data_IF_684922806768
#
_entry.id   IF_684922806768
#
_cell.length_a   1.000
_cell.length_b   1.000
_cell.length_c   1.000
_cell.angle_alpha   90.00
_cell.angle_beta   90.00
_cell.angle_gamma   90.00
#
_symmetry.space_group_name_H-M   'P 1'
#
loop_
_entity.id
_entity.type
_entity.pdbx_description
1 polymer ?
#
# COMPACT_ATOMS: atom_id res chain seq x y z
N UNK A 1 9.05 -77.32 11.02
CA UNK A 1 9.45 -77.65 9.43
C UNK A 1 9.38 -76.24 9.09
N UNK A 2 11.07 -76.39 8.74
CA UNK A 2 11.66 -75.32 7.99
C UNK A 2 12.16 -75.23 6.83
N UNK A 3 12.00 -74.67 5.59
CA UNK A 3 11.78 -75.44 4.11
C UNK A 3 12.97 -74.28 3.89
N UNK A 4 13.94 -74.81 3.40
CA UNK A 4 14.88 -74.14 3.07
C UNK A 4 14.87 -73.63 1.14
N UNK A 5 15.19 -72.46 0.95
CA UNK A 5 14.72 -71.56 -0.29
C UNK A 5 16.27 -71.88 -1.36
N UNK A 6 16.00 -72.30 -2.30
CA UNK A 6 17.27 -72.40 -3.25
C UNK A 6 17.53 -71.29 -4.43
N UNK A 7 19.32 -70.71 -4.50
CA UNK A 7 19.24 -70.06 -5.12
C UNK A 7 19.37 -70.43 -6.75
N UNK A 8 18.96 -69.67 -7.74
CA UNK A 8 18.84 -69.90 -9.18
C UNK A 8 19.86 -68.66 -9.28
N UNK A 9 21.15 -68.89 -10.12
CA UNK A 9 21.79 -67.40 -10.52
C UNK A 9 21.40 -67.66 -12.30
N UNK A 10 20.86 -66.70 -12.45
CA UNK A 10 20.89 -66.57 -14.14
C UNK A 10 21.92 -65.26 -14.43
N UNK A 11 23.09 -66.04 -15.76
CA UNK A 11 23.82 -64.69 -16.15
C UNK A 11 23.06 -64.63 -17.43
N UNK A 12 22.60 -63.16 -18.13
CA UNK A 12 22.86 -62.47 -18.78
C UNK A 12 23.68 -61.24 -19.60
N UNK A 13 23.96 -61.36 -20.99
CA UNK A 13 25.44 -60.52 -21.23
C UNK A 13 24.83 -58.67 -21.35
N UNK A 14 25.61 -57.73 -21.07
CA UNK A 14 25.70 -56.79 -21.21
C UNK A 14 26.15 -56.42 -22.77
N UNK A 15 25.36 -56.23 -23.42
CA UNK A 15 25.67 -55.51 -24.66
C UNK A 15 26.09 -54.49 -24.65
N UNK A 16 27.48 -53.71 -24.77
CA UNK A 16 27.83 -52.05 -24.90
C UNK A 16 27.54 -51.47 -26.34
N UNK A 17 26.71 -50.68 -26.50
CA UNK A 17 26.52 -50.14 -27.62
C UNK A 17 27.14 -48.01 -27.58
N UNK A 18 28.63 -48.31 -28.48
CA UNK A 18 29.72 -47.14 -28.00
C UNK A 18 28.90 -46.41 -28.94
N UNK A 19 28.25 -45.59 -28.41
CA UNK A 19 28.12 -43.82 -29.13
C UNK A 19 29.27 -42.70 -29.02
N UNK A 20 29.31 -42.11 -30.77
CA UNK A 20 30.45 -41.30 -30.59
C UNK A 20 30.17 -39.46 -30.07
N UNK A 21 31.46 -39.27 -29.35
CA UNK A 21 31.11 -37.95 -28.21
C UNK A 21 31.14 -36.95 -28.88
N UNK A 22 30.37 -36.90 -30.22
CA UNK A 22 30.15 -35.46 -30.66
C UNK A 22 28.86 -35.40 -30.73
N UNK A 23 27.83 -35.77 -30.83
CA UNK A 23 26.90 -35.69 -30.94
C UNK A 23 26.03 -35.64 -30.26
N UNK A 24 25.86 -35.94 -28.93
CA UNK A 24 25.16 -35.61 -27.60
C UNK A 24 25.23 -34.28 -26.79
N UNK A 25 26.58 -33.48 -27.85
CA UNK A 25 26.29 -32.05 -26.93
C UNK A 25 25.43 -31.20 -27.87
N UNK A 26 24.88 -31.60 -28.68
CA UNK A 26 24.05 -30.88 -28.91
C UNK A 26 22.56 -31.45 -29.28
N UNK A 27 21.94 -32.36 -28.71
CA UNK A 27 21.22 -32.87 -27.68
C UNK A 27 20.45 -32.25 -26.47
N UNK A 28 21.52 -32.19 -25.52
CA UNK A 28 21.42 -32.03 -23.90
C UNK A 28 21.30 -30.91 -24.14
N UNK A 29 21.75 -29.95 -24.94
CA UNK A 29 21.42 -28.32 -24.89
C UNK A 29 20.63 -27.84 -24.98
N UNK A 30 19.49 -28.89 -25.55
CA UNK A 30 18.01 -28.20 -26.32
C UNK A 30 17.02 -28.80 -25.46
N UNK A 31 17.34 -29.88 -24.45
CA UNK A 31 16.27 -30.28 -23.83
C UNK A 31 16.36 -29.25 -22.40
N UNK A 32 17.39 -28.68 -22.04
CA UNK A 32 17.43 -27.59 -20.49
C UNK A 32 17.26 -25.95 -21.16
N UNK A 33 17.25 -26.03 -22.56
CA UNK A 33 16.20 -24.61 -23.23
C UNK A 33 14.72 -24.31 -22.85
N UNK A 34 14.10 -26.30 -22.80
CA UNK A 34 13.31 -26.28 -22.75
C UNK A 34 12.11 -26.03 -21.17
N UNK A 35 12.86 -26.29 -20.30
CA UNK A 35 12.33 -25.92 -18.66
C UNK A 35 12.77 -24.95 -18.04
N UNK A 36 12.68 -23.85 -18.64
CA UNK A 36 12.65 -22.25 -17.70
C UNK A 36 12.04 -21.57 -18.76
N UNK A 37 10.77 -22.14 -19.34
CA UNK A 37 9.74 -21.01 -19.88
C UNK A 37 8.07 -21.23 -19.00
N UNK A 38 8.43 -21.55 -17.98
CA UNK A 38 7.04 -21.27 -17.08
C UNK A 38 6.88 -21.08 -15.84
N UNK A 39 7.50 -20.23 -15.49
CA UNK A 39 7.39 -19.20 -14.32
C UNK A 39 7.21 -17.76 -14.45
N UNK A 40 6.87 -17.28 -15.53
CA UNK A 40 5.64 -15.90 -15.65
C UNK A 40 5.36 -16.57 -14.38
N UNK A 41 5.30 -15.91 -12.47
CA UNK A 41 4.72 -15.63 -11.70
C UNK A 41 3.13 -14.77 -12.80
N UNK A 42 2.08 -15.39 -13.23
CA UNK A 42 1.26 -14.26 -13.07
C UNK A 42 0.89 -14.02 -11.74
N UNK A 43 1.54 -12.85 -11.51
CA UNK A 43 0.83 -11.60 -10.56
C UNK A 43 -0.25 -11.52 -10.62
N UNK A 44 -0.67 -12.27 -9.84
CA UNK A 44 -2.40 -12.31 -9.49
C UNK A 44 -3.31 -10.76 -9.61
N UNK A 45 -3.85 -10.68 -10.71
CA UNK A 45 -4.33 -9.15 -10.68
C UNK A 45 -4.74 -8.24 -9.76
N UNK A 46 -4.48 -7.02 -8.95
CA UNK A 46 -4.71 -6.72 -8.01
C UNK A 46 -6.30 -6.70 -7.49
N UNK A 47 -6.46 -6.90 -6.00
CA UNK A 47 -8.07 -7.03 -5.65
C UNK A 47 -9.02 -6.40 -6.37
N UNK A 48 -9.85 -6.59 -6.89
CA UNK A 48 -11.24 -6.05 -7.05
C UNK A 48 -11.66 -4.60 -5.71
N UNK A 49 -11.54 -3.92 -5.91
CA UNK A 49 -11.88 -2.85 -4.71
C UNK A 49 -12.55 -1.46 -4.83
N UNK A 50 -13.30 -1.18 -3.88
CA UNK A 50 -14.66 0.25 -4.40
C UNK A 50 -13.95 0.95 -3.30
N UNK A 51 -14.38 2.16 -3.84
CA UNK A 51 -13.81 3.54 -2.78
C UNK A 51 -15.27 3.74 -2.60
N UNK A 52 -16.24 3.77 -1.22
CA UNK A 52 -16.89 4.55 -0.87
C UNK A 52 -16.59 5.44 0.72
N UNK A 53 -17.58 6.53 0.41
CA UNK A 53 -17.07 7.77 0.85
C UNK A 53 -18.54 7.91 2.07
N UNK A 54 -18.40 7.78 3.13
CA UNK A 54 -19.50 9.00 4.11
C UNK A 54 -19.61 10.36 4.50
N UNK A 55 -20.10 10.87 4.78
CA UNK A 55 -20.57 12.28 5.38
C UNK A 55 -20.38 11.44 6.97
N UNK A 56 -18.89 12.25 7.62
CA UNK A 56 -18.55 12.15 8.92
C UNK A 56 -18.86 13.31 9.81
N UNK A 57 -19.41 13.36 11.28
CA UNK A 57 -19.17 14.38 12.01
C UNK A 57 -18.61 13.75 13.25
N UNK A 58 -17.73 14.71 13.68
CA UNK A 58 -16.79 13.86 15.02
C UNK A 58 -17.11 14.80 16.66
N UNK A 59 -17.12 14.62 17.38
CA UNK A 59 -17.38 15.28 18.67
C UNK A 59 -17.03 14.47 19.54
N UNK A 60 -15.72 14.83 20.59
CA UNK A 60 -15.03 14.44 21.82
C UNK A 60 -14.75 12.65 21.46
N UNK A 61 -13.97 12.98 20.31
CA UNK A 61 -13.72 11.33 19.81
C UNK A 61 -14.30 10.96 19.68
N UNK A 62 -15.84 10.55 19.31
CA UNK A 62 -16.61 10.04 18.95
C UNK A 62 -16.98 10.51 17.57
N UNK A 63 -17.20 9.62 16.77
CA UNK A 63 -17.49 9.44 15.90
C UNK A 63 -19.03 9.13 15.05
N UNK A 64 -19.94 9.80 14.27
CA UNK A 64 -20.94 9.32 13.32
C UNK A 64 -21.07 9.03 11.90
N UNK A 65 -20.71 8.27 10.98
CA UNK A 65 -20.76 8.38 9.82
C UNK A 65 -22.88 8.48 9.53
N UNK A 66 -23.07 9.16 8.06
CA UNK A 66 -24.26 9.22 7.40
C UNK A 66 -23.50 8.77 6.10
N UNK A 67 -24.88 9.21 4.75
CA UNK A 67 -25.04 9.30 3.62
C UNK A 67 -23.50 8.44 3.11
N UNK A 68 -23.33 6.66 3.06
CA UNK A 68 -22.73 6.58 2.14
C UNK A 68 -22.84 6.50 0.62
N UNK A 69 -21.92 6.37 -0.06
CA UNK A 69 -21.13 6.83 -1.75
C UNK A 69 -20.58 5.65 -2.13
N UNK A 70 -20.80 4.68 -2.89
CA UNK A 70 -19.61 4.03 -3.66
C UNK A 70 -19.42 5.15 -5.20
N UNK A 71 -18.10 5.06 -5.01
CA UNK A 71 -17.83 6.62 -6.18
C UNK A 71 -16.93 5.38 -7.04
N UNK A 72 -16.95 4.43 -7.15
CA UNK A 72 -16.17 3.38 -7.85
C UNK A 72 -16.60 2.58 -8.23
N UNK A 73 -17.72 2.54 -8.65
CA UNK A 73 -18.72 1.12 -9.04
C UNK A 73 -18.12 0.85 -9.97
N UNK A 74 -17.26 -0.33 -10.19
CA UNK A 74 -16.70 -1.10 -12.04
C UNK A 74 -16.04 -2.21 -10.77
N UNK A 75 -15.54 -3.31 -11.84
CA UNK A 75 -14.39 -4.40 -11.83
C UNK A 75 -13.29 -3.68 -11.80
N UNK A 76 -12.52 -3.76 -11.05
CA UNK A 76 -10.75 -3.10 -10.71
C UNK A 76 -10.40 -2.99 -9.49
N UNK A 77 -9.04 -2.38 -9.32
CA UNK A 77 -8.71 -2.06 -8.24
C UNK A 77 -8.49 -0.44 -8.57
N UNK A 78 -9.35 -0.36 -7.27
CA UNK A 78 -9.35 1.38 -6.99
C UNK A 78 -9.13 1.52 -5.43
N UNK A 79 -8.23 1.87 -5.46
CA UNK A 79 -7.39 1.67 -4.02
C UNK A 79 -6.70 3.56 -3.73
N UNK A 80 -6.33 3.61 -2.43
CA UNK A 80 -5.10 4.22 -1.69
C UNK A 80 -5.90 6.17 -1.70
N UNK A 81 -6.81 5.74 -1.85
CA UNK A 81 -7.70 7.60 -2.03
C UNK A 81 -6.87 8.43 -0.63
N UNK A 82 -6.82 9.84 -1.62
CA UNK A 82 -6.49 11.21 -1.22
C UNK A 82 -7.46 11.89 -1.01
N UNK A 83 -7.87 13.25 0.02
CA UNK A 83 -8.68 14.14 -0.36
C UNK A 83 -7.90 15.58 -1.04
N UNK A 84 -8.73 16.11 -2.12
CA UNK A 84 -7.80 17.68 -2.30
C UNK A 84 -8.85 18.60 -1.96
N UNK A 85 -8.50 19.83 -1.29
CA UNK A 85 -9.29 20.79 -1.35
C UNK A 85 -10.69 20.79 -0.68
N UNK A 86 -11.30 19.66 -0.46
CA UNK A 86 -12.14 18.64 0.07
C UNK A 86 -13.41 18.30 -0.80
N UNK A 87 -12.91 19.16 -2.40
CA UNK A 87 -13.72 18.78 -3.23
C UNK A 87 -13.77 17.63 -3.93
N UNK A 88 -11.98 17.06 -3.96
CA UNK A 88 -12.16 15.99 -4.66
C UNK A 88 -11.52 14.89 -4.14
N UNK A 89 -11.33 13.61 -4.69
CA UNK A 89 -10.43 12.36 -4.06
C UNK A 89 -9.89 12.04 -4.97
N UNK A 90 -8.38 12.19 -4.85
CA UNK A 90 -7.30 11.39 -6.02
C UNK A 90 -7.54 10.10 -5.39
N UNK A 91 -7.29 8.84 -6.40
CA UNK A 91 -7.03 7.61 -6.08
C UNK A 91 -6.45 6.98 -7.31
N UNK A 92 -5.73 6.00 -6.79
CA UNK A 92 -5.13 4.71 -7.45
C UNK A 92 -6.28 3.58 -8.67
N UNK A 93 -6.02 3.93 -9.92
CA UNK A 93 -6.84 2.94 -10.65
C UNK A 93 -6.40 2.20 -11.55
N UNK A 94 -6.34 0.87 -11.53
CA UNK A 94 -6.04 -0.09 -12.62
C UNK A 94 -7.04 0.01 -13.86
N UNK A 95 -6.28 0.31 -15.02
CA UNK A 95 -6.18 0.05 -16.60
C UNK A 95 -6.95 -1.44 -16.98
N UNK A 96 -6.95 -1.36 -18.64
CA UNK A 96 -7.58 -2.54 -19.05
C UNK A 96 -6.16 -3.50 -18.98
N UNK A 97 -5.27 -3.25 -19.15
CA UNK A 97 -3.76 -3.91 -19.20
C UNK A 97 -3.34 -4.17 -17.81
N UNK A 98 -4.22 -3.31 -16.66
CA UNK A 98 -3.30 -4.02 -15.71
C UNK A 98 -2.42 -2.80 -15.06
N UNK A 99 -1.74 -1.53 -16.02
CA UNK A 99 -1.51 -0.63 -15.45
C UNK A 99 -2.09 0.43 -14.47
N UNK A 100 -1.67 1.25 -13.43
CA UNK A 100 -2.54 1.35 -12.89
C UNK A 100 -2.16 3.61 -12.95
N UNK A 101 -3.52 4.28 -13.45
CA UNK A 101 -3.12 5.29 -13.31
C UNK A 101 -3.56 6.15 -12.06
N UNK A 102 -3.43 7.56 -11.75
CA UNK A 102 -4.24 8.67 -10.83
C UNK A 102 -4.96 9.20 -11.43
N UNK A 103 -6.51 9.17 -10.92
CA UNK A 103 -7.78 9.32 -11.02
C UNK A 103 -7.95 10.53 -10.07
N UNK A 104 -8.54 11.39 -10.73
CA UNK A 104 -9.68 12.37 -9.42
C UNK A 104 -11.17 12.73 -10.02
N UNK A 105 -12.13 12.29 -8.45
CA UNK A 105 -13.17 12.37 -9.08
C UNK A 105 -13.89 13.65 -8.07
N UNK A 106 -14.54 14.18 -8.59
CA UNK A 106 -15.66 15.76 -8.04
C UNK A 106 -16.36 15.36 -7.72
N UNK A 107 -16.35 15.25 -6.18
CA UNK A 107 -17.35 14.94 -5.36
C UNK A 107 -19.01 15.87 -5.11
N UNK A 108 -18.63 17.06 -6.28
CA UNK A 108 -20.04 18.01 -6.42
C UNK A 108 -20.52 17.31 -8.05
N UNK A 109 -19.76 17.67 -9.29
CA UNK A 109 -20.03 17.15 -10.40
C UNK A 109 -20.09 15.53 -10.41
N UNK A 110 -19.67 15.13 -9.76
CA UNK A 110 -19.44 13.15 -9.71
C UNK A 110 -19.10 12.92 -11.41
N UNK A 111 -17.90 13.26 -11.47
CA UNK A 111 -17.13 13.53 -12.72
C UNK A 111 -15.75 12.43 -12.46
N UNK A 112 -15.40 11.56 -13.48
CA UNK A 112 -13.76 11.23 -13.11
C UNK A 112 -13.31 11.60 -14.53
N UNK A 113 -11.61 11.88 -14.00
CA UNK A 113 -10.88 12.42 -15.34
C UNK A 113 -9.80 11.59 -14.83
N UNK A 114 -8.92 10.61 -15.43
CA UNK A 114 -7.78 10.03 -15.38
C UNK A 114 -6.37 11.40 -15.35
N UNK A 115 -5.52 11.41 -14.37
CA UNK A 115 -4.51 12.64 -14.34
C UNK A 115 -3.13 12.63 -14.82
N UNK A 116 -3.05 11.32 -14.97
CA UNK A 116 -1.67 10.78 -15.30
C UNK A 116 -1.52 10.06 -16.39
N UNK A 117 -2.49 9.29 -17.13
CA UNK A 117 -2.50 8.78 -18.28
C UNK A 117 -1.09 8.17 -18.65
N UNK A 118 -0.12 7.27 -17.66
CA UNK A 118 0.84 7.02 -17.96
C UNK A 118 1.26 6.03 -18.27
N UNK A 119 2.59 5.56 -19.25
CA UNK A 119 3.45 4.31 -19.09
C UNK A 119 3.80 3.22 -18.11
N UNK A 120 4.09 4.20 -16.73
CA UNK A 120 4.24 3.45 -15.92
C UNK A 120 3.16 3.06 -14.84
N UNK A 121 3.25 2.55 -13.66
CA UNK A 121 2.30 2.57 -13.20
C UNK A 121 2.48 3.30 -11.63
N UNK A 122 1.67 4.39 -11.19
CA UNK A 122 1.62 5.04 -9.89
C UNK A 122 0.45 4.75 -9.02
N UNK A 123 0.56 4.93 -7.70
CA UNK A 123 0.12 4.43 -6.64
C UNK A 123 0.35 5.40 -5.50
N UNK A 124 -0.72 5.69 -4.75
CA UNK A 124 -0.78 6.18 -3.45
C UNK A 124 -0.35 7.84 -3.78
N UNK A 125 -1.32 8.65 -4.06
CA UNK A 125 -1.30 10.08 -4.61
C UNK A 125 -1.42 10.84 -3.49
N UNK A 126 -1.05 11.41 -2.89
CA UNK A 126 -0.93 12.17 -2.11
C UNK A 126 -1.10 13.78 -2.31
N UNK A 127 -1.85 15.02 -2.24
CA UNK A 127 -1.84 16.05 -2.50
C UNK A 127 -0.50 16.87 -1.69
N UNK A 128 0.12 17.45 -2.15
CA UNK A 128 1.11 18.30 -1.27
C UNK A 128 1.04 19.59 -1.18
N UNK A 129 0.49 19.76 0.49
CA UNK A 129 -0.09 20.59 1.52
C UNK A 129 0.43 22.30 0.67
N UNK A 130 -0.50 22.65 0.59
CA UNK A 130 -0.03 24.49 -0.40
C UNK A 130 0.16 24.51 -1.62
N UNK A 131 0.52 23.40 -2.73
CA UNK A 131 0.69 23.34 -3.70
C UNK A 131 -0.54 22.89 -4.63
N UNK A 132 -0.46 22.96 -5.63
CA UNK A 132 -1.55 22.65 -6.61
C UNK A 132 -1.10 21.31 -7.46
N UNK A 133 -0.21 20.27 -6.27
CA UNK A 133 0.33 19.50 -6.84
C UNK A 133 0.19 18.15 -6.17
N UNK A 134 0.55 16.88 -6.67
CA UNK A 134 0.61 15.56 -5.51
C UNK A 134 1.29 14.91 -6.17
N UNK A 135 2.16 13.99 -4.89
CA UNK A 135 2.96 13.18 -5.28
C UNK A 135 2.49 11.77 -5.28
N UNK A 136 2.89 11.01 -5.95
CA UNK A 136 3.00 9.30 -6.20
C UNK A 136 3.72 8.62 -5.95
N UNK A 137 3.86 7.08 -5.58
CA UNK A 137 4.91 6.32 -5.89
C UNK A 137 4.42 5.66 -6.77
N UNK A 138 5.56 5.75 -8.26
CA UNK A 138 5.87 5.26 -9.35
C UNK A 138 6.94 4.30 -9.46
N UNK A 139 6.38 3.09 -10.42
CA UNK A 139 6.91 2.01 -10.76
C UNK A 139 7.53 2.35 -12.37
N UNK A 140 8.93 2.73 -12.33
CA UNK A 140 9.17 2.89 -13.75
C UNK A 140 10.05 1.55 -14.57
N UNK A 141 9.74 2.01 -15.55
CA UNK A 141 10.45 0.72 -16.65
C UNK A 141 11.57 0.13 -16.35
N UNK A 142 12.46 0.70 -15.76
CA UNK A 142 13.41 -0.68 -14.90
C UNK A 142 13.17 -0.72 -13.52
N UNK A 143 12.27 -0.37 -13.08
CA UNK A 143 11.21 -1.40 -12.25
C UNK A 143 11.89 -0.60 -10.74
N UNK A 144 12.24 0.90 -11.48
CA UNK A 144 13.04 1.46 -9.85
C UNK A 144 11.14 2.10 -9.52
N UNK A 145 11.32 1.69 -8.01
CA UNK A 145 10.07 2.92 -7.52
C UNK A 145 10.55 3.81 -6.32
N UNK A 146 10.25 4.93 -7.06
CA UNK A 146 10.63 6.41 -6.34
C UNK A 146 9.32 7.06 -6.11
N UNK A 147 9.42 8.42 -5.73
CA UNK A 147 8.45 9.25 -5.18
C UNK A 147 8.87 10.34 -6.46
N UNK A 148 7.08 10.46 -7.07
CA UNK A 148 7.17 11.26 -8.04
C UNK A 148 6.59 12.59 -7.97
N UNK A 149 6.49 13.64 -8.17
CA UNK A 149 5.64 14.87 -8.34
C UNK A 149 4.87 14.83 -9.33
N UNK A 150 3.81 15.64 -9.57
CA UNK A 150 2.67 16.08 -10.73
C UNK A 150 1.94 17.30 -10.36
N UNK A 151 1.78 17.88 -11.33
CA UNK A 151 0.84 19.22 -11.40
C UNK A 151 -0.55 18.25 -11.61
N UNK A 152 -1.54 19.44 -10.43
CA UNK A 152 -3.12 19.05 -10.93
C UNK A 152 -3.74 19.02 -12.19
N UNK A 153 -2.77 19.88 -13.06
CA UNK A 153 -3.09 20.58 -14.21
C UNK A 153 -3.09 18.99 -15.20
N UNK A 154 -2.24 18.01 -15.13
CA UNK A 154 -2.19 17.05 -16.15
C UNK A 154 -1.49 16.54 -17.24
N UNK A 155 -0.67 18.47 -17.09
CA UNK A 155 -0.17 18.55 -18.33
C UNK A 155 1.40 19.26 -17.97
N UNK A 156 1.54 19.45 -17.29
CA UNK A 156 3.30 19.70 -17.25
C UNK A 156 3.78 18.69 -16.82
N UNK A 157 4.88 18.56 -17.12
CA UNK A 157 5.73 16.88 -16.81
C UNK A 157 6.12 17.07 -15.14
N UNK A 158 6.50 15.59 -15.43
CA UNK A 158 6.38 15.04 -14.09
C UNK A 158 7.93 14.90 -13.40
N UNK A 159 8.03 15.15 -11.83
CA UNK A 159 9.07 15.69 -11.40
C UNK A 159 9.60 14.60 -10.40
N UNK A 160 10.84 14.13 -10.66
CA UNK A 160 11.37 13.37 -9.34
C UNK A 160 11.43 13.89 -8.15
N UNK A 161 11.46 13.22 -7.32
CA UNK A 161 11.27 13.92 -5.78
C UNK A 161 12.96 13.53 -4.87
N UNK A 162 13.13 12.34 -5.40
CA UNK A 162 14.64 11.87 -4.85
C UNK A 162 15.29 11.04 -5.65
N UNK A 163 16.24 11.33 -6.08
CA UNK A 163 16.99 10.43 -7.24
C UNK A 163 17.49 9.16 -6.89
N UNK A 164 18.26 8.98 -4.71
CA UNK A 164 18.50 7.98 -4.72
C UNK A 164 17.97 6.98 -3.45
N UNK A 165 16.66 7.59 -3.42
CA UNK A 165 15.65 7.12 -2.26
C UNK A 165 14.97 6.39 -2.60
N UNK A 166 15.29 4.79 -3.04
CA UNK A 166 14.83 3.47 -3.49
C UNK A 166 15.07 1.96 -2.46
N UNK A 167 13.82 1.54 -2.80
CA UNK A 167 11.87 1.25 -3.63
C UNK A 167 11.53 1.83 -2.11
N UNK A 168 10.72 2.83 -2.58
CA UNK A 168 9.77 3.29 -1.87
C UNK A 168 8.01 2.87 -2.11
N UNK A 169 7.57 2.62 -0.54
CA UNK A 169 6.47 2.15 -0.72
C UNK A 169 5.27 2.68 -0.49
N UNK A 170 5.54 3.88 0.73
CA UNK A 170 4.80 4.63 1.43
C UNK A 170 5.24 6.17 1.71
N UNK A 171 4.47 6.91 2.04
CA UNK A 171 4.87 8.10 2.22
C UNK A 171 3.90 9.18 2.96
N UNK A 172 4.39 9.94 3.78
CA UNK A 172 3.27 11.20 4.10
C UNK A 172 4.52 12.33 3.95
N UNK A 173 3.86 13.47 4.03
CA UNK A 173 4.30 15.03 3.81
C UNK A 173 4.08 15.69 4.71
N UNK A 174 5.40 16.50 5.42
CA UNK A 174 5.06 17.72 6.29
C UNK A 174 5.94 18.73 5.46
N UNK A 175 5.37 19.68 5.13
CA UNK A 175 5.64 20.97 4.27
C UNK A 175 7.05 20.36 3.54
N UNK A 176 8.23 20.92 3.70
CA UNK A 176 9.53 19.93 3.05
C UNK A 176 9.35 18.44 3.08
N UNK A 177 9.46 17.73 4.11
CA UNK A 177 9.90 16.82 4.87
C UNK A 177 9.22 15.62 4.67
N UNK A 178 9.35 14.68 3.82
CA UNK A 178 8.95 13.30 3.95
C UNK A 178 9.32 12.53 4.75
N UNK A 179 7.98 11.22 5.22
CA UNK A 179 8.26 10.29 5.60
C UNK A 179 7.79 9.37 5.20
N UNK A 180 8.63 8.30 4.21
CA UNK A 180 8.83 7.11 3.65
C UNK A 180 8.99 5.56 3.97
N UNK A 181 8.09 4.81 3.99
CA UNK A 181 7.94 3.63 4.19
C UNK A 181 9.15 3.12 2.81
N UNK A 182 10.26 2.75 3.15
CA UNK A 182 11.02 2.23 2.03
C UNK A 182 11.39 0.82 2.27
N UNK A 183 11.07 -0.09 0.95
CA UNK A 183 11.15 -1.68 1.00
C UNK A 183 12.67 -2.40 1.60
N UNK A 184 12.78 -3.35 2.08
CA UNK A 184 14.23 -3.72 2.48
C UNK A 184 14.00 -5.05 3.36
N UNK A 185 14.86 -6.00 3.70
CA UNK A 185 14.80 -6.46 5.14
C UNK A 185 15.68 -6.19 6.13
N UNK A 186 14.90 -5.87 7.01
CA UNK A 186 13.79 -4.85 7.44
C UNK A 186 13.45 -4.54 6.32
N UNK A 187 12.15 -3.73 6.33
CA UNK A 187 11.80 -2.11 6.19
C UNK A 187 12.00 -1.03 6.75
N UNK A 188 12.36 -0.21 6.47
CA UNK A 188 13.20 0.73 7.21
C UNK A 188 12.00 1.99 6.79
N UNK A 189 12.08 2.40 8.19
CA UNK A 189 11.50 4.38 7.77
C UNK A 189 12.59 5.59 7.87
N UNK A 190 12.18 5.66 6.51
CA UNK A 190 13.46 6.80 5.86
C UNK A 190 12.82 8.55 5.72
N UNK A 191 13.32 9.44 6.66
CA UNK A 191 12.67 10.35 6.73
C UNK A 191 14.22 11.87 6.15
N UNK A 192 13.26 12.22 4.86
CA UNK A 192 13.78 13.18 3.95
C UNK A 192 13.79 14.75 3.69
N UNK A 193 14.32 15.66 3.39
CA UNK A 193 13.56 16.81 2.84
C UNK A 193 14.29 17.19 1.45
N UNK A 194 12.69 18.03 0.91
CA UNK A 194 12.93 18.00 -0.56
C UNK A 194 14.25 19.08 -1.37
N UNK A 195 14.56 20.08 -0.23
CA UNK A 195 15.59 20.64 -0.90
C UNK A 195 16.64 20.66 -0.05
N UNK A 196 16.71 20.27 0.77
CA UNK A 196 18.47 19.30 1.50
C UNK A 196 18.40 17.72 1.23
N UNK A 197 19.13 17.27 0.68
CA UNK A 197 19.20 15.73 0.16
C UNK A 197 19.52 15.21 1.67
N UNK A 198 19.19 15.39 2.51
CA UNK A 198 19.71 14.74 3.56
C UNK A 198 18.79 13.50 4.12
N UNK A 199 19.12 12.54 4.33
CA UNK A 199 18.17 11.01 4.66
C UNK A 199 18.66 10.57 5.97
N UNK A 200 17.84 10.45 6.76
CA UNK A 200 18.34 9.69 8.26
C UNK A 200 17.02 8.39 8.17
N UNK A 201 17.54 7.05 8.41
CA UNK A 201 16.57 6.16 9.23
C UNK A 201 16.55 6.74 10.55
N UNK A 202 15.19 6.85 10.78
CA UNK A 202 14.63 6.92 11.88
C UNK A 202 13.96 5.46 12.64
N UNK A 203 13.44 4.26 12.18
CA UNK A 203 13.52 3.81 12.86
C UNK A 203 13.55 1.79 11.77
N UNK A 204 13.41 0.61 12.27
CA UNK A 204 12.94 -0.23 10.88
C UNK A 204 11.53 -0.99 11.48
N UNK A 205 11.33 -2.10 10.71
CA UNK A 205 9.90 -2.81 11.04
C UNK A 205 8.51 -2.25 11.16
N UNK A 206 8.84 -0.96 10.35
CA UNK A 206 7.74 -0.42 10.63
C UNK A 206 5.97 -1.10 9.48
N UNK A 207 4.85 -0.95 9.57
CA UNK A 207 4.30 -1.02 8.49
C UNK A 207 4.03 0.39 7.53
N UNK A 208 2.94 -0.24 6.93
CA UNK A 208 2.59 0.89 5.55
C UNK A 208 2.27 1.44 6.03
N UNK A 209 0.89 1.88 7.45
CA UNK A 209 0.43 3.13 7.35
C UNK A 209 1.45 4.16 8.02
N UNK A 210 1.80 5.46 7.09
CA UNK A 210 2.40 6.38 7.93
C UNK A 210 1.11 7.87 7.71
N UNK A 211 1.18 8.92 8.37
CA UNK A 211 0.26 9.84 8.24
C UNK A 211 1.02 11.64 8.69
N UNK A 212 0.59 12.41 8.44
CA UNK A 212 0.87 14.06 9.04
C UNK A 212 -0.37 13.92 9.73
N UNK A 213 -0.32 14.52 11.36
CA UNK A 213 -0.89 14.45 12.27
C UNK A 213 -1.67 15.67 11.73
N UNK A 214 -2.70 16.23 11.70
CA UNK A 214 -3.48 17.33 11.45
C UNK A 214 -3.09 18.88 12.29
N UNK A 215 -3.25 19.67 11.71
CA UNK A 215 -2.85 20.76 12.29
C UNK A 215 -1.30 21.25 13.20
N UNK A 216 -0.56 19.96 13.08
CA UNK A 216 0.96 19.49 13.01
C UNK A 216 1.59 19.47 12.09
N UNK A 217 3.39 19.40 12.60
CA UNK A 217 4.14 19.10 11.49
C UNK A 217 4.50 17.61 11.98
N UNK A 218 3.83 17.06 12.46
CA UNK A 218 4.58 15.82 13.07
C UNK A 218 3.94 14.77 12.79
N UNK A 219 4.40 13.45 12.22
CA UNK A 219 4.06 12.19 11.72
C UNK A 219 3.40 11.36 12.67
N UNK A 220 2.71 10.60 12.37
CA UNK A 220 2.83 9.19 12.78
C UNK A 220 2.65 7.88 11.91
N UNK A 221 2.56 6.91 12.84
CA UNK A 221 3.56 5.82 11.96
C UNK A 221 2.97 4.40 12.85
N UNK A 222 3.05 3.22 12.03
CA UNK A 222 2.83 2.32 12.63
C UNK A 222 3.97 1.39 12.79
N UNK A 223 4.12 0.55 13.97
CA UNK A 223 5.37 -0.27 13.81
C UNK A 223 5.37 -1.73 14.54
N UNK A 224 5.89 -2.85 14.13
CA UNK A 224 5.55 -3.92 14.33
C UNK A 224 6.55 -4.14 15.54
N UNK A 225 6.32 -4.55 16.80
CA UNK A 225 6.99 -4.95 17.56
C UNK A 225 8.08 -5.85 18.00
N UNK A 226 8.73 -6.77 18.54
CA UNK A 226 9.52 -7.79 19.01
C UNK A 226 8.34 -9.01 19.37
N UNK A 227 7.20 -8.65 20.27
CA UNK A 227 6.41 -9.03 20.97
C UNK A 227 5.02 -10.01 19.49
N UNK A 228 5.12 -9.18 18.40
CA UNK A 228 4.70 -9.51 17.23
C UNK A 228 3.38 -8.32 17.51
N UNK A 229 3.05 -7.86 18.62
CA UNK A 229 1.88 -7.12 18.37
C UNK A 229 2.43 -5.13 17.38
N UNK A 230 1.54 -4.68 16.54
CA UNK A 230 1.68 -3.65 15.61
C UNK A 230 1.30 -2.59 17.07
N UNK A 231 2.13 -1.72 16.99
CA UNK A 231 2.00 -0.04 17.83
C UNK A 231 1.89 1.42 16.81
N UNK A 232 0.66 2.36 17.29
CA UNK A 232 1.20 3.31 16.43
C UNK A 232 1.95 4.17 16.93
N UNK A 233 2.51 5.00 16.87
CA UNK A 233 3.46 6.02 16.91
C UNK A 233 3.15 7.43 16.52
N UNK A 234 4.00 8.14 17.22
CA UNK A 234 3.85 9.94 17.07
C UNK A 234 5.48 10.55 17.14
N UNK A 235 5.84 10.31 15.68
CA UNK A 235 6.80 10.88 15.46
C UNK A 235 7.11 12.64 15.85
N UNK A 236 7.61 12.95 16.69
CA UNK A 236 8.06 14.41 16.65
C UNK A 236 9.34 15.10 15.37
N UNK A 237 8.29 15.85 14.77
CA UNK A 237 9.41 16.30 13.25
C UNK A 237 10.76 16.44 13.42
N UNK A 238 11.24 17.47 14.38
CA UNK A 238 11.99 18.48 14.82
C UNK A 238 13.27 17.48 15.76
N UNK A 239 12.95 16.47 16.59
CA UNK A 239 13.46 15.72 17.18
C UNK A 239 13.88 14.50 17.03
N UNK A 240 12.64 14.07 15.75
CA UNK A 240 12.96 12.65 15.55
C UNK A 240 13.33 11.83 16.49
N UNK A 241 12.52 11.96 17.58
CA UNK A 241 11.76 10.95 18.59
C UNK A 241 10.12 10.88 18.56
N UNK A 242 10.09 9.51 18.72
CA UNK A 242 9.03 8.96 18.40
C UNK A 242 8.04 8.53 20.11
N UNK A 243 7.10 7.96 20.03
CA UNK A 243 6.21 8.16 21.83
C UNK A 243 4.74 7.36 21.14
N UNK A 244 4.73 6.34 21.98
CA UNK A 244 3.96 5.21 21.97
C UNK A 244 2.58 5.69 22.00
N UNK A 245 1.48 5.62 20.46
CA UNK A 245 0.33 6.28 20.98
C UNK A 245 -0.56 4.87 21.96
N UNK A 246 -1.10 4.27 20.89
CA UNK A 246 -1.99 2.87 21.21
C UNK A 246 -1.81 1.92 20.31
N UNK A 247 -2.20 0.37 21.16
CA UNK A 247 -1.82 -0.68 20.26
C UNK A 247 -2.87 -1.14 19.33
N UNK A 248 -2.69 -1.28 18.19
CA UNK A 248 -3.82 -1.43 16.83
C UNK A 248 -4.23 -2.90 17.19
N UNK A 249 -5.85 -3.08 17.01
CA UNK A 249 -6.72 -4.39 17.13
C UNK A 249 -5.71 -5.47 16.36
N UNK A 250 -6.13 -6.54 17.20
CA UNK A 250 -5.86 -7.69 16.43
C UNK A 250 -6.80 -7.84 14.89
N UNK A 251 -5.78 -8.25 13.54
CA UNK A 251 -6.38 -8.25 12.85
C UNK A 251 -7.00 -7.03 12.22
N UNK A 252 -6.29 -5.86 12.65
CA UNK A 252 -6.93 -4.61 12.26
C UNK A 252 -6.18 -4.19 10.71
N UNK A 253 -6.90 -3.33 10.05
CA UNK A 253 -6.62 -3.22 8.01
C UNK A 253 -5.71 -1.67 8.79
N UNK A 254 -5.77 -1.43 7.57
CA UNK A 254 -4.75 0.03 7.99
C UNK A 254 -5.64 1.31 8.59
N UNK A 255 -4.81 2.53 8.85
CA UNK A 255 -5.76 3.44 9.48
C UNK A 255 -5.51 4.68 8.70
N UNK A 256 -6.02 5.49 9.57
CA UNK A 256 -6.54 7.54 9.07
C UNK A 256 -6.22 8.05 10.48
N UNK A 257 -6.16 9.21 10.75
CA UNK A 257 -6.58 10.01 11.59
C UNK A 257 -7.22 11.51 11.35
N UNK A 258 -8.33 11.75 12.34
CA UNK A 258 -8.70 13.02 11.87
C UNK A 258 -8.41 14.50 12.12
N UNK A 259 -9.11 15.02 11.91
CA UNK A 259 -8.77 16.65 12.35
C UNK A 259 -8.32 16.70 13.56
N UNK A 260 -9.22 16.10 14.57
CA UNK A 260 -9.38 16.25 16.03
C UNK A 260 -8.36 14.95 16.48
N UNK A 261 -7.73 14.26 16.06
CA UNK A 261 -6.80 13.59 16.59
C UNK A 261 -7.29 12.19 16.56
N UNK A 262 -8.43 11.60 16.48
CA UNK A 262 -9.10 10.57 16.45
C UNK A 262 -8.30 9.55 15.20
N UNK A 263 -7.67 8.21 15.57
CA UNK A 263 -7.63 7.65 14.78
C UNK A 263 -8.96 6.45 14.79
N UNK A 264 -9.06 5.99 13.36
CA UNK A 264 -9.65 5.47 12.72
C UNK A 264 -8.90 4.37 11.82
N UNK A 265 -9.48 2.97 12.37
CA UNK A 265 -9.13 1.71 11.55
C UNK A 265 -10.34 0.62 11.19
N UNK A 266 -9.96 -0.51 10.99
CA UNK A 266 -11.02 -1.47 11.01
C UNK A 266 -10.81 -3.32 11.10
N UNK A 267 -11.62 -3.61 11.47
CA UNK A 267 -11.85 -5.11 11.72
C UNK A 267 -12.22 -5.78 11.12
N UNK A 268 -12.36 -6.24 10.04
CA UNK A 268 -13.19 -6.98 9.32
C UNK A 268 -13.88 -5.71 8.48
N UNK A 269 -15.93 -6.19 8.97
CA UNK A 269 -16.48 -4.76 8.20
C UNK A 269 -16.49 -3.66 8.96
N UNK A 270 -15.90 -3.47 10.58
CA UNK A 270 -16.42 -2.77 11.68
C UNK A 270 -15.28 -1.89 11.42
N UNK A 271 -16.08 -0.66 11.68
CA UNK A 271 -14.72 0.64 11.93
C UNK A 271 -14.70 0.73 13.06
N UNK A 272 -13.45 1.41 13.63
CA UNK A 272 -13.42 1.39 15.17
C UNK A 272 -12.74 2.87 15.36
N UNK A 273 -12.77 3.87 16.72
CA UNK A 273 -12.15 4.78 16.73
C UNK A 273 -11.31 4.68 17.87
N UNK A 274 -10.09 5.62 17.70
CA UNK A 274 -9.35 6.14 19.37
C UNK A 274 -8.91 7.32 19.03
N UNK A 275 -8.93 8.14 20.24
CA UNK A 275 -8.74 9.60 20.48
C UNK A 275 -8.01 9.16 22.18
N UNK A 276 -6.89 9.71 21.86
CA UNK A 276 -5.83 9.42 22.78
C UNK A 276 -6.70 10.80 24.33
N UNK A 277 -7.53 11.43 23.71
CA UNK A 277 -7.48 12.30 25.10
C UNK A 277 -8.84 11.84 25.06
N UNK A 278 -10.02 11.34 25.33
CA UNK A 278 -11.04 10.71 25.44
C UNK A 278 -11.52 9.19 25.18
N UNK A 279 -11.08 8.17 24.95
CA UNK A 279 -10.73 6.83 25.30
C UNK A 279 -9.40 6.45 25.87
N UNK A 280 -9.82 5.38 26.60
CA UNK A 280 -8.95 4.27 26.96
C UNK A 280 -8.21 3.06 26.12
N UNK A 281 -9.72 2.83 25.05
CA UNK A 281 -9.43 1.63 24.17
C UNK A 281 -10.17 2.27 22.71
N UNK A 282 -9.73 1.14 21.44
CA UNK A 282 -10.85 1.58 20.42
C UNK A 282 -11.86 0.96 21.06
N UNK A 283 -13.03 2.21 20.11
CA UNK A 283 -14.18 2.24 20.13
C UNK A 283 -14.97 2.06 18.96
N UNK A 284 -16.10 0.97 19.19
CA UNK A 284 -16.74 0.49 17.65
C UNK A 284 -17.73 1.89 17.14
N UNK A 285 -17.56 2.41 15.96
CA UNK A 285 -18.32 3.42 15.07
C UNK A 285 -19.23 2.72 14.57
N UNK A 286 -19.16 2.17 13.99
CA UNK A 286 -20.22 1.04 13.17
C UNK A 286 -19.66 -0.29 12.41
N UNK A 287 -20.73 -0.71 11.83
CA UNK A 287 -20.80 -2.22 11.56
C UNK A 287 -21.00 -1.91 10.03
N UNK A 288 -20.18 -1.85 9.04
CA UNK A 288 -20.68 -1.69 7.28
C UNK A 288 -21.54 -2.70 6.78
N UNK A 289 -21.76 -3.86 7.84
CA UNK A 289 -22.50 -4.80 7.04
C UNK A 289 -22.01 -5.53 5.92
N UNK A 290 -22.69 -5.50 4.80
CA UNK A 290 -22.32 -6.01 3.66
C UNK A 290 -21.29 -5.05 2.77
N UNK A 291 -21.29 -4.12 2.60
CA UNK A 291 -20.43 -3.14 2.44
C UNK A 291 -18.91 -3.81 2.39
N UNK A 292 -18.89 -3.64 3.74
CA UNK A 292 -17.14 -4.21 4.10
C UNK A 292 -17.01 -5.70 4.38
N UNK A 293 -18.09 -6.28 4.31
CA UNK A 293 -18.12 -8.06 4.36
C UNK A 293 -16.98 -8.50 3.81
N UNK A 294 -16.22 -8.17 2.83
CA UNK A 294 -14.83 -8.82 2.42
C UNK A 294 -13.71 -7.89 2.78
N UNK A 295 -13.91 -7.19 3.51
CA UNK A 295 -12.88 -6.25 3.96
C UNK A 295 -12.60 -4.64 3.81
N UNK A 296 -12.39 -4.19 4.86
CA UNK A 296 -11.99 -2.26 5.23
C UNK A 296 -10.79 -2.73 4.82
N UNK A 297 -9.87 -1.98 3.59
CA UNK A 297 -8.09 -2.33 3.11
C UNK A 297 -7.90 -0.81 3.66
N UNK A 298 -8.23 0.20 3.52
CA UNK A 298 -7.98 1.59 3.36
C UNK A 298 -9.10 2.73 3.88
N UNK A 299 -7.97 3.82 3.88
CA UNK A 299 -9.41 5.03 4.20
C UNK A 299 -8.68 6.21 4.66
N UNK A 300 -9.23 7.51 4.34
CA UNK A 300 -8.80 8.69 4.42
C UNK A 300 -9.79 9.30 5.28
N UNK A 301 -9.55 10.78 5.48
CA UNK A 301 -10.21 11.70 6.21
C UNK A 301 -10.09 12.98 5.17
N UNK A 302 -10.92 13.73 5.24
CA UNK A 302 -11.19 14.88 4.46
C UNK A 302 -10.59 16.27 5.40
N UNK A 303 -9.73 16.78 4.93
CA UNK A 303 -9.20 17.90 5.85
C UNK A 303 -10.25 19.13 6.26
N UNK A 304 -11.27 19.20 5.59
CA UNK A 304 -12.29 19.84 6.94
C UNK A 304 -13.07 19.05 7.72
N UNK A 305 -12.60 17.88 8.15
CA UNK A 305 -13.15 16.60 8.98
C UNK A 305 -14.60 16.22 8.79
N UNK A 306 -15.35 15.85 7.78
CA UNK A 306 -16.42 15.92 7.44
C UNK A 306 -16.59 15.11 6.24
N UNK A 307 -15.74 14.14 5.89
CA UNK A 307 -15.74 12.73 5.29
C UNK A 307 -15.27 11.91 5.62
N UNK A 308 -15.01 10.47 5.24
CA UNK A 308 -14.35 10.04 5.49
C UNK A 308 -14.55 8.59 4.07
N UNK A 309 -13.68 8.51 3.63
CA UNK A 309 -13.31 7.81 2.81
C UNK A 309 -12.72 6.43 2.95
N UNK A 310 -13.41 5.11 2.67
CA UNK A 310 -12.83 3.67 2.56
C UNK A 310 -13.00 2.84 1.81
N UNK A 311 -11.89 2.06 1.50
CA UNK A 311 -11.73 1.10 0.46
C UNK A 311 -12.33 -0.07 0.86
N UNK A 312 -12.88 -1.00 0.15
CA UNK A 312 -13.89 -2.79 0.62
C UNK A 312 -13.30 -3.17 -0.97
N UNK A 313 -12.99 -4.48 -0.19
CA UNK A 313 -12.72 -5.24 -1.21
C UNK A 313 -14.31 -6.12 -2.05
N UNK A 314 -13.93 -6.61 -3.08
CA UNK A 314 -15.34 -7.05 -3.70
C UNK A 314 -15.62 -8.78 -3.73
#
# INVERSE_FOLDING_TARGET
MKIIEFQLTTYFPIFRISFKPTIMKKLFCLSLLLLLSTAIFGQSAPPSTDIYVYSMKEKKGKISLSKEKNITKRDGYDNQPSFFNNEYILYTSSQQDGQTDIMIYDLYEEEVKNLTNSKDSEYSPLPIPGFNSFAVVRVEADNSQRLWMYHMDGKSEPQLIFDKIQPVGYFAISERDILMFVLGQPVTMVMANMEEVDDDIITSNIGRTIRLIPGTKDFTFERREENGTTLIYRLNKSSKQFTKVVEKPKGASDWTITGEGTYITSVGAKLLAFNPEHHNEWVEIIDSGQVGANGITRMAVSQENDKLAIVVNN
#
